data_IF_146626811799
#
_entry.id   IF_146626811799
#
_cell.length_a   1.000
_cell.length_b   1.000
_cell.length_c   1.000
_cell.angle_alpha   90.00
_cell.angle_beta   90.00
_cell.angle_gamma   90.00
#
_symmetry.space_group_name_H-M   'P 1'
#
loop_
_entity.id
_entity.type
_entity.pdbx_description
1 polymer ?
#
# COMPACT_ATOMS: atom_id res chain seq x y z
N UNK A 1 3.35 15.71 -6.07
CA UNK A 1 4.43 15.56 -4.98
C UNK A 1 4.42 14.65 -4.22
N UNK A 2 3.49 14.48 -3.55
CA UNK A 2 2.99 13.12 -2.39
C UNK A 2 3.51 11.56 -2.79
N UNK A 3 2.92 11.72 -4.35
CA UNK A 3 3.40 9.98 -4.75
C UNK A 3 4.84 9.49 -4.44
N UNK A 4 5.94 10.41 -5.10
CA UNK A 4 7.54 10.55 -4.98
C UNK A 4 7.48 10.44 -3.42
N UNK A 5 7.75 11.24 -2.76
CA UNK A 5 7.52 11.19 -1.22
C UNK A 5 7.64 9.80 -0.75
N UNK A 6 6.33 9.07 -0.98
CA UNK A 6 5.92 8.29 -0.80
C UNK A 6 6.61 6.97 -0.80
N UNK A 7 7.25 7.03 -2.58
CA UNK A 7 8.08 6.02 -2.94
C UNK A 7 9.70 6.28 -2.34
N UNK A 8 10.00 7.17 -1.78
CA UNK A 8 11.20 7.40 -0.99
C UNK A 8 10.83 6.37 0.03
N UNK A 9 9.88 6.90 0.40
CA UNK A 9 9.75 6.09 2.19
C UNK A 9 9.88 5.14 1.87
N UNK A 10 9.06 4.29 0.73
CA UNK A 10 8.90 3.03 0.53
C UNK A 10 9.92 2.38 0.38
N UNK A 11 10.92 2.68 -0.20
CA UNK A 11 12.05 2.29 -0.14
C UNK A 11 13.36 2.07 0.76
N UNK A 12 13.18 3.46 1.55
CA UNK A 12 13.70 3.53 2.74
C UNK A 12 13.35 2.38 3.81
N UNK A 13 12.40 2.51 4.13
CA UNK A 13 11.43 1.35 5.03
C UNK A 13 11.18 -0.08 4.41
N UNK A 14 11.20 -0.52 3.69
CA UNK A 14 10.67 -1.98 2.58
C UNK A 14 11.54 -2.25 1.73
N UNK A 15 12.13 -1.74 0.80
CA UNK A 15 12.67 -2.05 0.31
C UNK A 15 13.97 -2.06 0.89
N UNK A 16 14.64 -1.57 1.26
CA UNK A 16 15.94 -1.96 2.61
C UNK A 16 16.17 -3.30 3.62
N UNK A 17 14.58 -3.78 3.68
CA UNK A 17 14.60 -4.77 4.37
C UNK A 17 14.28 -6.70 3.62
N UNK A 18 14.22 -6.14 2.26
CA UNK A 18 14.71 -6.77 1.37
C UNK A 18 15.43 -8.33 1.70
N UNK A 19 15.29 -9.69 1.90
CA UNK A 19 16.31 -10.38 2.42
C UNK A 19 16.36 -11.15 0.76
N UNK A 20 17.93 -12.33 0.67
CA UNK A 20 17.97 -12.88 -0.20
C UNK A 20 16.87 -13.54 -0.53
N UNK A 21 17.36 -13.98 -2.27
CA UNK A 21 17.81 -13.66 -3.09
C UNK A 21 17.34 -12.13 -3.55
N UNK A 22 16.40 -11.13 -3.07
CA UNK A 22 16.10 -10.61 -3.84
C UNK A 22 16.13 -9.14 -3.36
N UNK A 23 16.93 -9.23 -2.22
CA UNK A 23 18.32 -8.21 -1.92
C UNK A 23 18.81 -7.35 -3.11
N UNK A 24 18.40 -5.85 -2.81
CA UNK A 24 18.77 -5.17 -4.20
C UNK A 24 20.71 -4.73 -3.33
N UNK A 25 21.42 -3.89 -4.31
CA UNK A 25 22.68 -3.43 -3.81
C UNK A 25 22.28 -1.90 -3.21
N UNK A 26 21.16 -1.47 -4.23
CA UNK A 26 21.02 0.32 -3.78
C UNK A 26 19.57 0.44 -3.06
N UNK A 27 18.67 -0.58 -2.65
CA UNK A 27 17.73 -0.63 -2.42
C UNK A 27 16.19 0.12 -3.28
N UNK A 28 16.42 0.28 -4.19
CA UNK A 28 15.79 1.02 -4.89
C UNK A 28 14.67 0.14 -5.73
N UNK A 29 14.21 0.69 -6.06
CA UNK A 29 12.46 0.24 -7.17
C UNK A 29 12.85 0.16 -8.39
N UNK A 30 12.70 -0.25 -9.09
CA UNK A 30 12.52 -0.62 -10.45
C UNK A 30 11.37 0.47 -10.96
N UNK A 31 11.71 1.19 -12.43
CA UNK A 31 10.97 1.80 -13.30
C UNK A 31 9.19 1.40 -12.97
N UNK A 32 9.25 0.28 -13.06
CA UNK A 32 7.78 -0.70 -12.77
C UNK A 32 7.20 -0.66 -11.44
N UNK A 33 7.67 -1.29 -10.67
CA UNK A 33 7.73 -0.99 -9.18
C UNK A 33 6.99 0.32 -8.81
N UNK A 34 7.58 1.52 -9.06
CA UNK A 34 7.61 3.15 -8.84
C UNK A 34 6.33 3.30 -9.74
N UNK A 35 6.39 2.45 -10.69
CA UNK A 35 4.76 3.38 -11.35
C UNK A 35 3.45 2.69 -11.05
N UNK A 36 3.78 1.11 -10.36
CA UNK A 36 2.90 0.57 -9.43
C UNK A 36 2.36 0.95 -8.11
N UNK A 37 3.77 1.59 -7.71
CA UNK A 37 3.25 1.90 -6.23
C UNK A 37 2.29 3.16 -6.51
N UNK A 38 2.78 3.87 -7.30
CA UNK A 38 2.37 5.24 -7.32
C UNK A 38 1.50 4.92 -7.68
N UNK A 39 0.37 4.28 -9.13
CA UNK A 39 -0.83 4.16 -8.95
C UNK A 39 -1.83 3.66 -7.86
N UNK A 40 -1.08 3.03 -7.11
CA UNK A 40 -1.74 2.45 -5.88
C UNK A 40 -1.51 3.40 -5.36
N UNK A 41 -0.57 3.98 -4.39
CA UNK A 41 -0.80 4.97 -3.56
C UNK A 41 -1.60 6.24 -3.81
N UNK A 42 -1.68 6.90 -5.28
CA UNK A 42 -2.35 8.29 -5.69
C UNK A 42 -4.25 7.43 -5.58
N UNK A 43 -4.28 6.25 -5.79
CA UNK A 43 -5.68 5.81 -5.57
C UNK A 43 -5.82 5.69 -4.65
N UNK A 44 -5.39 4.95 -3.30
CA UNK A 44 -5.38 4.80 -1.86
C UNK A 44 -5.81 6.36 -1.19
N UNK A 45 -4.97 7.42 -2.02
CA UNK A 45 -4.82 9.03 -1.47
C UNK A 45 -5.77 9.99 -1.71
N UNK A 46 -6.45 9.62 -3.28
CA UNK A 46 -7.41 9.74 -3.27
C UNK A 46 -9.08 9.50 -2.69
N UNK A 47 -8.71 8.51 -2.17
CA UNK A 47 -10.15 7.67 -1.30
C UNK A 47 -10.11 8.78 -0.29
N UNK A 48 -8.85 8.71 0.36
CA UNK A 48 -8.74 9.84 1.71
C UNK A 48 -9.30 10.83 1.84
N UNK A 49 -9.79 11.72 0.69
CA UNK A 49 -10.42 13.17 0.86
C UNK A 49 -12.02 13.22 0.19
N UNK A 50 -12.32 11.44 0.32
CA UNK A 50 -14.11 11.20 0.05
C UNK A 50 -14.40 11.27 1.36
N UNK A 51 -15.57 11.32 1.45
CA UNK A 51 -16.92 10.81 2.48
C UNK A 51 -16.89 9.62 2.68
N UNK A 52 -16.64 8.65 3.38
CA UNK A 52 -16.56 7.60 4.15
C UNK A 52 -17.52 6.19 3.11
N UNK A 53 -18.42 7.01 2.74
CA UNK A 53 -19.65 5.80 2.11
C UNK A 53 -19.19 5.99 0.74
N UNK A 54 -18.49 6.78 0.24
CA UNK A 54 -17.91 6.60 -0.86
C UNK A 54 -16.68 6.01 -1.20
N UNK A 55 -16.01 6.10 0.06
CA UNK A 55 -15.30 5.46 0.25
C UNK A 55 -15.13 3.45 -0.04
N UNK A 56 -15.68 3.37 1.22
CA UNK A 56 -17.02 2.05 1.26
C UNK A 56 -17.19 1.61 -0.04
N UNK A 57 -18.09 1.91 -0.86
CA UNK A 57 -18.96 1.69 -1.79
C UNK A 57 -17.66 1.26 -3.01
N UNK A 58 -16.72 2.30 -2.93
CA UNK A 58 -15.74 2.33 -3.88
C UNK A 58 -14.80 0.80 -3.42
N UNK A 59 -14.35 0.54 -2.47
CA UNK A 59 -13.47 -0.72 -1.90
C UNK A 59 -14.62 -1.81 -1.80
N UNK A 60 -16.01 -1.95 -1.61
CA UNK A 60 -16.75 -2.93 -2.18
C UNK A 60 -16.73 -3.59 -3.76
N UNK A 61 -17.06 -2.91 -4.36
CA UNK A 61 -16.97 -3.15 -5.74
C UNK A 61 -15.70 -3.36 -6.74
N UNK A 62 -14.54 -2.42 -6.19
CA UNK A 62 -13.01 -2.30 -6.56
C UNK A 62 -12.92 -3.80 -6.98
N UNK A 63 -11.96 -4.24 -8.30
CA UNK A 63 -11.23 -5.82 -8.90
C UNK A 63 -10.10 -5.97 -7.15
N UNK A 64 -10.22 -7.31 -7.13
CA UNK A 64 -9.48 -7.59 -6.03
C UNK A 64 -7.75 -7.50 -6.16
N UNK A 65 -7.64 -7.85 -7.54
CA UNK A 65 -6.37 -6.88 -7.65
C UNK A 65 -5.95 -5.91 -6.97
N UNK A 66 -6.51 -4.58 -7.25
CA UNK A 66 -6.68 -3.38 -7.13
C UNK A 66 -7.35 -3.09 -5.55
N UNK A 67 -8.18 -3.88 -5.02
CA UNK A 67 -8.51 -3.70 -3.77
C UNK A 67 -6.77 -4.41 -2.92
N UNK A 68 -6.19 -5.07 -3.13
CA UNK A 68 -5.66 -6.10 -2.61
C UNK A 68 -3.88 -4.69 -2.88
N UNK A 69 -3.37 -3.99 -3.68
CA UNK A 69 -2.96 -3.40 -3.69
C UNK A 69 -3.14 -2.01 -2.65
N UNK A 70 -4.22 -1.57 -2.92
CA UNK A 70 -4.81 -0.53 -1.88
C UNK A 70 -4.55 -0.77 -0.20
N UNK A 71 -4.81 -1.91 0.01
CA UNK A 71 -4.61 -2.69 1.19
C UNK A 71 -3.18 -2.61 1.51
N UNK A 72 -2.42 -3.10 0.64
CA UNK A 72 -0.76 -3.18 1.30
C UNK A 72 0.00 -1.77 1.09
N UNK A 73 -0.29 -0.52 0.53
CA UNK A 73 -0.37 0.70 0.51
C UNK A 73 -0.97 1.52 2.23
N UNK A 74 -2.44 0.87 2.15
CA UNK A 74 -2.51 1.34 3.83
C UNK A 74 -1.89 0.56 4.71
N UNK A 75 -1.26 -0.64 5.13
CA UNK A 75 -0.75 -1.22 5.88
C UNK A 75 0.73 -0.56 5.79
N UNK A 76 1.35 -0.06 4.52
CA UNK A 76 2.44 0.73 4.80
C UNK A 76 2.32 2.06 5.47
N UNK A 77 1.14 3.02 4.87
CA UNK A 77 1.07 4.12 5.56
C UNK A 77 1.02 4.08 6.99
N UNK A 78 0.38 2.79 7.47
CA UNK A 78 0.07 2.91 9.38
C UNK A 78 0.99 1.78 9.80
N UNK A 79 1.46 1.52 9.22
CA UNK A 79 2.56 0.62 9.97
C UNK A 79 4.38 1.19 9.92
N UNK A 80 4.72 2.02 8.84
CA UNK A 80 5.71 2.13 8.93
C UNK A 80 6.26 3.66 8.09
N UNK A 81 5.04 4.31 7.86
CA UNK A 81 4.75 5.76 7.82
C UNK A 81 5.18 6.70 9.07
N UNK A 82 5.61 6.96 9.79
CA UNK A 82 5.56 8.23 11.00
C UNK A 82 4.75 9.26 10.80
N UNK A 83 4.33 10.44 12.14
CA UNK A 83 3.33 11.19 11.85
C UNK A 83 4.07 12.56 10.82
N UNK A 84 5.64 12.40 11.05
CA UNK A 84 6.75 13.52 10.35
C UNK A 84 6.62 12.93 9.00
N UNK A 85 6.55 11.61 7.96
CA UNK A 85 6.50 11.33 7.39
C UNK A 85 5.08 11.82 6.52
N UNK A 86 4.13 11.26 7.39
CA UNK A 86 2.79 11.16 6.56
C UNK A 86 2.59 12.91 6.21
N UNK A 87 3.34 13.72 7.14
CA UNK A 87 4.15 15.09 7.16
C UNK A 87 3.95 15.42 5.51
N UNK A 88 4.73 14.87 5.46
CA UNK A 88 5.55 15.24 4.23
C UNK A 88 4.66 14.84 2.67
N UNK A 89 4.22 13.83 3.06
CA UNK A 89 3.03 12.96 1.66
C UNK A 89 1.48 14.02 1.87
N UNK A 90 1.08 14.41 3.17
CA UNK A 90 -0.05 15.38 2.63
C UNK A 90 0.28 17.00 2.09
N UNK A 91 1.88 17.08 1.99
CA UNK A 91 2.12 18.34 2.23
C UNK A 91 1.72 19.72 2.83
N UNK A 92 1.17 19.64 3.65
CA UNK A 92 0.86 20.41 4.81
C UNK A 92 1.60 21.36 6.31
N UNK A 93 1.61 21.91 6.26
CA UNK A 93 2.71 22.71 7.33
C UNK A 93 2.42 22.41 8.83
N UNK A 94 2.94 22.83 9.43
CA UNK A 94 2.59 22.38 10.52
C UNK A 94 1.53 24.06 11.17
N UNK A 95 1.46 23.50 12.82
CA UNK A 95 0.68 21.87 12.80
C UNK A 95 -0.12 21.13 12.18
N UNK A 96 0.10 20.01 12.63
CA UNK A 96 -0.95 18.97 11.14
C UNK A 96 -1.33 17.76 12.49
N UNK A 97 -2.79 17.40 13.10
CA UNK A 97 -3.00 16.23 13.58
C UNK A 97 -3.51 14.92 12.25
N UNK A 98 -2.55 14.17 12.27
CA UNK A 98 -2.95 12.74 11.57
C UNK A 98 -4.14 11.66 11.59
N UNK A 99 -5.01 12.39 13.00
CA UNK A 99 -5.59 11.58 13.54
C UNK A 99 -7.18 10.68 12.63
N UNK A 100 -7.69 11.93 11.99
CA UNK A 100 -8.59 11.90 10.57
C UNK A 100 -8.21 11.14 9.35
N UNK A 101 -7.20 10.72 8.95
CA UNK A 101 -6.22 10.19 8.18
C UNK A 101 -5.81 8.53 8.55
N UNK A 102 -5.96 8.69 9.91
CA UNK A 102 -5.64 7.57 10.47
C UNK A 102 -6.80 6.55 10.78
N UNK A 103 -7.46 7.38 11.08
CA UNK A 103 -9.11 6.20 11.17
C UNK A 103 -9.42 6.12 10.02
N UNK A 104 -9.33 6.89 9.12
CA UNK A 104 -9.92 6.13 7.81
C UNK A 104 -9.24 5.26 6.99
N UNK A 105 -8.03 5.29 7.54
CA UNK A 105 -7.20 3.98 7.20
C UNK A 105 -7.46 2.92 8.06
N UNK A 106 -7.57 3.03 9.11
CA UNK A 106 -8.12 1.51 9.86
C UNK A 106 -9.04 0.92 8.83
N UNK A 107 -10.38 1.97 9.14
CA UNK A 107 -11.63 1.42 8.62
C UNK A 107 -11.43 0.96 7.01
N UNK A 108 -11.15 1.43 5.93
CA UNK A 108 -10.18 0.96 5.32
C UNK A 108 -9.38 -0.14 4.85
N UNK A 109 -8.56 -0.02 6.31
CA UNK A 109 -7.85 -1.95 6.35
C UNK A 109 -8.92 -2.86 6.56
N UNK A 110 -9.69 -2.49 7.57
CA UNK A 110 -11.09 -3.31 8.07
C UNK A 110 -11.96 -3.74 6.68
N UNK A 111 -12.69 -3.08 5.97
CA UNK A 111 -12.89 -3.47 4.73
C UNK A 111 -12.33 -3.99 3.72
N UNK A 112 -10.98 -3.61 3.12
CA UNK A 112 -10.57 -4.39 2.58
C UNK A 112 -9.94 -6.10 2.97
N UNK A 113 -9.55 -6.42 4.06
CA UNK A 113 -9.57 -7.69 4.99
C UNK A 113 -10.98 -8.49 4.19
N UNK A 114 -11.33 -7.95 5.13
CA UNK A 114 -13.18 -8.64 5.15
C UNK A 114 -13.78 -8.80 3.83
N UNK A 115 -13.30 -7.91 2.76
CA UNK A 115 -13.40 -8.30 1.48
C UNK A 115 -12.85 -9.68 1.09
N UNK A 116 -11.50 -9.32 1.36
CA UNK A 116 -10.01 -10.10 0.34
C UNK A 116 -10.33 -11.79 1.40
N UNK A 117 -10.60 -11.58 2.79
CA UNK A 117 -11.29 -12.97 3.66
C UNK A 117 -11.98 -13.74 2.27
N UNK A 118 -13.02 -12.81 2.12
CA UNK A 118 -14.46 -13.82 1.64
C UNK A 118 -14.36 -14.07 0.14
N UNK A 119 -13.63 -13.39 -0.72
CA UNK A 119 -13.81 -13.25 -2.05
C UNK A 119 -12.45 -14.26 -2.23
N UNK A 120 -11.35 -14.14 -1.50
CA UNK A 120 -10.23 -15.37 -1.98
C UNK A 120 -10.83 -16.61 -1.51
N UNK A 121 -10.19 -17.89 -2.70
CA UNK A 121 -10.75 -19.15 -2.11
C UNK A 121 -9.28 -19.77 -0.71
N UNK A 122 -8.20 -18.87 -0.82
CA UNK A 122 -7.47 -19.68 0.06
C UNK A 122 -6.48 -17.96 0.55
N UNK A 123 -6.52 -17.93 1.59
CA UNK A 123 -5.65 -16.68 1.99
C UNK A 123 -4.49 -16.70 1.34
N UNK A 124 -4.31 -15.59 1.13
CA UNK A 124 -2.91 -15.89 -0.04
C UNK A 124 -1.83 -16.19 0.52
N UNK A 125 -0.81 -16.95 -0.37
CA UNK A 125 0.30 -17.47 0.06
C UNK A 125 1.46 -16.00 0.39
N UNK A 126 2.00 -15.73 1.83
CA UNK A 126 2.67 -14.72 1.88
C UNK A 126 4.07 -14.94 1.40
N UNK A 127 4.77 -14.66 0.06
CA UNK A 127 5.94 -15.22 -0.19
C UNK A 127 6.96 -15.27 0.96
N UNK A 128 7.64 -15.87 0.97
CA UNK A 128 8.85 -16.19 1.97
C UNK A 128 10.30 -14.65 1.96
N UNK A 129 10.51 -13.68 2.80
CA UNK A 129 11.09 -12.96 3.00
C UNK A 129 10.51 -11.56 2.60
N UNK A 130 9.29 -11.91 2.15
CA UNK A 130 7.94 -10.21 1.94
C UNK A 130 8.08 -9.36 3.32
N UNK A 131 9.00 -8.49 3.13
CA UNK A 131 9.10 -7.57 4.45
C UNK A 131 7.55 -6.72 4.74
N UNK A 132 7.33 -7.09 5.85
CA UNK A 132 5.80 -6.93 6.40
C UNK A 132 4.68 -7.13 5.50
N UNK A 133 4.74 -8.45 4.74
CA UNK A 133 3.90 -8.76 4.13
C UNK A 133 3.69 -8.25 2.72
N UNK A 134 4.40 -7.38 2.43
CA UNK A 134 4.36 -6.09 1.09
C UNK A 134 4.94 -6.86 0.14
N UNK A 135 4.86 -7.47 -0.88
CA UNK A 135 4.82 -7.54 -1.94
C UNK A 135 4.36 -7.49 -3.28
N UNK A 136 3.20 -7.18 -3.18
CA UNK A 136 2.20 -6.80 -4.51
C UNK A 136 3.36 -5.61 -5.44
N UNK A 137 3.93 -4.69 -5.10
CA UNK A 137 4.81 -3.86 -5.91
C UNK A 137 6.19 -4.31 -6.61
N UNK A 138 6.45 -5.11 -6.10
CA UNK A 138 7.54 -6.08 -6.64
C UNK A 138 7.57 -6.81 -7.69
N UNK A 139 8.48 -6.76 -8.96
CA UNK A 139 8.26 -7.32 -10.14
C UNK A 139 8.71 -8.75 -10.28
N UNK A 140 9.47 -9.65 -9.01
CA UNK A 140 9.37 -10.48 -9.43
C UNK A 140 8.66 -11.59 -8.40
N UNK A 141 7.41 -11.03 -7.61
CA UNK A 141 6.37 -11.21 -7.02
C UNK A 141 5.03 -11.09 -8.58
N UNK A 142 5.09 -10.26 -8.19
CA UNK A 142 4.25 -9.89 -9.40
C UNK A 142 3.25 -11.04 -10.34
N UNK A 143 4.65 -11.37 -11.00
CA UNK A 143 4.00 -12.89 -12.21
C UNK A 143 3.37 -13.55 -11.20
N UNK A 144 3.67 -14.16 -10.13
CA UNK A 144 3.61 -15.61 -9.52
C UNK A 144 2.71 -15.35 -8.65
N UNK A 145 2.36 -14.46 -7.47
CA UNK A 145 1.40 -14.36 -6.56
C UNK A 145 0.16 -13.01 -6.80
N UNK A 146 0.61 -12.21 -8.42
CA UNK A 146 -0.72 -11.25 -8.09
C UNK A 146 -1.96 -11.69 -9.15
N UNK A 147 -1.02 -13.13 -9.70
CA UNK A 147 -2.59 -13.92 -10.47
C UNK A 147 -3.56 -14.42 -9.86
N UNK A 148 -3.03 -14.99 -8.80
CA UNK A 148 -4.45 -15.40 -7.62
C UNK A 148 -5.68 -14.26 -7.31
N UNK A 149 -5.57 -13.17 -7.80
CA UNK A 149 -6.26 -11.90 -7.47
C UNK A 149 -7.01 -11.73 -8.95
N UNK A 150 -6.84 -12.43 -10.04
CA UNK A 150 -7.16 -12.16 -11.09
C UNK A 150 -8.99 -12.45 -11.14
#
# INVERSE_FOLDING_TARGET
MSATTCCNIFEKEITSRLLRPHKRANNKLTPTEIDCLTSAFNKTWGLLGQPWKEIEEELVSMPLKELFCIYQVVIFLFADVDEDDMRKIACEEAPWDSSEYTAILEDMLAVSTRRLERDLKSWYAVPDGAPLNIFAFFDHWQAEYMEQFG
#
